data_IF_687769610676
#
_entry.id   IF_687769610676
#
_cell.length_a   1.000
_cell.length_b   1.000
_cell.length_c   1.000
_cell.angle_alpha   90.00
_cell.angle_beta   90.00
_cell.angle_gamma   90.00
#
_symmetry.space_group_name_H-M   'P 1'
#
loop_
_entity.id
_entity.type
_entity.pdbx_description
1 polymer ?
#
# COMPACT_ATOMS: atom_id res chain seq x y z
N UNK A 1 -7.19 -14.10 6.58
CA UNK A 1 -7.02 -13.48 5.38
C UNK A 1 -7.62 -14.19 3.59
N UNK A 2 -8.17 -16.10 3.96
CA UNK A 2 -8.24 -16.73 2.59
C UNK A 2 -9.68 -16.09 2.73
N UNK A 3 -10.99 -15.62 2.99
CA UNK A 3 -12.02 -16.29 3.12
C UNK A 3 -12.26 -14.99 2.26
N UNK A 4 -11.95 -13.70 2.04
CA UNK A 4 -12.62 -12.59 0.99
C UNK A 4 -11.68 -12.71 -0.18
N UNK A 5 -10.31 -12.44 -0.29
CA UNK A 5 -9.79 -12.32 -1.13
C UNK A 5 -9.15 -13.48 -2.24
N UNK A 6 -9.42 -14.69 -1.97
CA UNK A 6 -8.90 -15.81 -2.84
C UNK A 6 -10.50 -16.11 -3.40
N UNK A 7 -11.66 -16.18 -3.22
CA UNK A 7 -12.78 -16.02 -3.80
C UNK A 7 -12.96 -14.93 -4.80
N UNK A 8 -12.67 -13.49 -4.33
CA UNK A 8 -12.64 -12.73 -5.47
C UNK A 8 -11.59 -13.06 -6.19
N UNK A 9 -10.47 -12.82 -6.68
CA UNK A 9 -9.38 -12.99 -7.16
C UNK A 9 -9.43 -14.15 -7.91
N UNK A 10 -9.74 -15.58 -7.94
CA UNK A 10 -10.49 -16.41 -8.54
C UNK A 10 -11.89 -16.49 -9.48
N UNK A 11 -12.75 -15.34 -8.80
CA UNK A 11 -13.62 -15.23 -9.94
C UNK A 11 -13.47 -14.08 -11.12
N UNK A 12 -12.52 -13.41 -10.67
CA UNK A 12 -12.04 -12.53 -11.82
C UNK A 12 -11.38 -12.96 -12.93
N UNK A 13 -10.01 -13.62 -12.40
CA UNK A 13 -9.38 -14.13 -13.10
C UNK A 13 -8.57 -15.62 -12.87
N UNK A 14 -9.86 -16.64 -12.44
CA UNK A 14 -9.61 -18.25 -12.26
C UNK A 14 -8.89 -18.64 -11.71
N UNK A 15 -8.93 -19.91 -10.44
CA UNK A 15 -8.42 -20.25 -10.09
C UNK A 15 -6.97 -20.46 -10.49
N UNK A 16 -6.02 -20.23 -10.24
CA UNK A 16 -4.58 -20.84 -10.83
C UNK A 16 -4.12 -22.00 -9.82
N UNK A 17 -4.47 -22.97 -10.71
CA UNK A 17 -4.47 -24.56 -10.07
C UNK A 17 -2.97 -25.22 -10.58
N UNK A 18 -1.76 -25.04 -10.25
CA UNK A 18 -0.75 -25.51 -10.32
C UNK A 18 -0.45 -26.93 -9.68
N UNK A 19 -1.26 -27.59 -9.44
CA UNK A 19 -1.34 -28.53 -8.69
C UNK A 19 -0.47 -30.04 -9.13
N UNK A 20 -1.11 -30.06 -10.67
CA UNK A 20 -0.75 -30.94 -11.71
C UNK A 20 0.94 -30.48 -12.15
N UNK A 21 1.76 -30.07 -11.53
CA UNK A 21 3.29 -30.08 -11.88
C UNK A 21 3.87 -30.64 -11.33
N UNK A 22 4.01 -31.78 -11.49
CA UNK A 22 4.59 -32.58 -10.90
C UNK A 22 6.53 -32.77 -11.13
N UNK A 23 7.48 -32.58 -10.46
CA UNK A 23 8.79 -32.58 -10.81
C UNK A 23 9.64 -33.15 -9.61
N UNK A 24 8.94 -34.69 -9.68
CA UNK A 24 9.91 -35.77 -9.58
C UNK A 24 9.18 -36.36 -8.25
N UNK A 25 9.75 -36.91 -7.09
CA UNK A 25 9.31 -37.34 -5.62
C UNK A 25 8.83 -36.21 -4.49
N UNK A 26 9.15 -35.09 -5.01
CA UNK A 26 9.00 -33.82 -3.99
C UNK A 26 8.07 -33.15 -4.70
N UNK A 27 6.53 -33.16 -3.59
CA UNK A 27 5.57 -32.38 -3.94
C UNK A 27 5.93 -30.37 -3.91
N UNK A 28 7.33 -30.50 -5.01
CA UNK A 28 7.29 -28.65 -5.27
C UNK A 28 5.95 -27.85 -5.92
N UNK A 29 4.88 -28.83 -6.19
CA UNK A 29 3.75 -27.88 -7.04
C UNK A 29 3.46 -27.22 -6.22
N UNK A 30 2.82 -27.53 -4.52
CA UNK A 30 2.15 -26.18 -3.75
C UNK A 30 3.36 -25.29 -3.28
N UNK A 31 4.26 -25.40 -3.59
CA UNK A 31 5.14 -24.49 -3.10
C UNK A 31 5.32 -23.31 -4.30
N UNK A 32 5.27 -23.96 -5.77
CA UNK A 32 5.23 -23.30 -6.89
C UNK A 32 3.57 -22.39 -7.11
N UNK A 33 2.97 -23.18 -6.49
CA UNK A 33 1.09 -22.64 -6.14
C UNK A 33 1.30 -21.57 -5.34
N UNK A 34 1.69 -21.51 -4.43
CA UNK A 34 1.57 -20.81 -3.00
C UNK A 34 2.88 -19.42 -3.55
N UNK A 35 4.03 -19.27 -4.10
CA UNK A 35 4.28 -18.45 -5.03
C UNK A 35 3.65 -17.43 -5.78
N UNK A 36 3.50 -18.12 -6.66
CA UNK A 36 2.29 -17.79 -8.16
C UNK A 36 1.23 -16.81 -7.19
N UNK A 37 0.34 -17.42 -6.39
CA UNK A 37 -1.11 -17.23 -5.72
C UNK A 37 -0.38 -15.94 -5.02
N UNK A 38 1.01 -15.72 -4.53
CA UNK A 38 0.83 -14.50 -3.77
C UNK A 38 1.53 -13.23 -4.40
N UNK A 39 2.29 -13.76 -5.77
CA UNK A 39 2.68 -13.12 -6.66
C UNK A 39 1.59 -12.09 -7.45
N UNK A 40 0.64 -12.91 -8.05
CA UNK A 40 -1.10 -12.39 -8.44
C UNK A 40 -1.62 -11.69 -7.08
N UNK A 41 -1.91 -11.77 -6.12
CA UNK A 41 -2.29 -11.02 -5.22
C UNK A 41 -1.50 -10.02 -4.82
N UNK A 42 0.12 -10.13 -4.62
CA UNK A 42 1.12 -8.88 -4.60
C UNK A 42 0.50 -7.89 -5.29
N UNK A 43 0.46 -8.16 -7.03
CA UNK A 43 0.15 -7.53 -8.40
C UNK A 43 -0.99 -6.97 -7.87
N UNK A 44 -2.22 -7.63 -7.60
CA UNK A 44 -3.71 -7.29 -7.77
C UNK A 44 -3.41 -5.74 -6.29
N UNK A 45 -3.02 -6.07 -5.68
CA UNK A 45 -3.16 -4.65 -4.22
C UNK A 45 -2.26 -3.83 -4.62
N UNK A 46 -0.77 -4.09 -5.39
CA UNK A 46 -0.23 -3.21 -5.75
C UNK A 46 -1.10 -2.02 -6.33
N UNK A 47 -0.93 -2.31 -7.78
CA UNK A 47 -1.91 -1.67 -9.08
C UNK A 47 -3.40 -1.06 -8.26
N UNK A 48 -3.88 -2.31 -7.66
CA UNK A 48 -5.64 -1.62 -7.05
C UNK A 48 -5.63 -0.95 -6.39
N UNK A 49 -4.29 -0.76 -5.25
CA UNK A 49 -4.78 0.34 -3.97
C UNK A 49 -3.32 0.62 -3.71
N UNK A 50 -2.35 0.59 -3.98
CA UNK A 50 -1.54 1.48 -3.94
C UNK A 50 -0.66 2.16 -4.57
N UNK A 51 -0.86 1.89 -6.03
CA UNK A 51 -0.89 3.30 -7.19
C UNK A 51 -1.52 4.18 -6.74
N UNK A 52 -2.92 4.12 -7.22
CA UNK A 52 -4.50 4.79 -6.95
C UNK A 52 -3.84 5.61 -5.98
N UNK A 53 -3.73 5.15 -4.55
CA UNK A 53 -3.41 5.89 -3.12
C UNK A 53 -2.42 6.74 -3.24
N UNK A 54 -1.05 6.26 -3.78
CA UNK A 54 -0.07 7.28 -4.16
C UNK A 54 0.07 8.32 -4.97
N UNK A 55 -0.72 7.99 -6.46
CA UNK A 55 -1.13 9.06 -7.09
C UNK A 55 -1.96 9.77 -6.55
N UNK A 56 -3.37 9.73 -5.84
CA UNK A 56 -3.90 10.38 -5.19
C UNK A 56 -3.22 11.30 -4.03
N UNK A 57 -2.28 11.07 -3.02
CA UNK A 57 -1.40 11.18 -2.03
C UNK A 57 -0.80 12.55 -2.93
N UNK A 58 0.28 11.93 -4.12
CA UNK A 58 1.04 13.18 -5.09
C UNK A 58 0.07 14.25 -5.10
N UNK A 59 -1.47 13.95 -5.83
CA UNK A 59 -2.09 15.22 -6.25
C UNK A 59 -2.36 15.72 -4.48
N UNK A 60 -2.65 15.45 -3.39
CA UNK A 60 -2.86 16.30 -2.49
C UNK A 60 -1.88 16.97 -1.78
N UNK A 61 -0.15 16.31 -1.96
CA UNK A 61 0.95 16.90 -1.48
C UNK A 61 0.97 18.13 -2.67
N UNK A 62 1.06 17.78 -3.84
CA UNK A 62 1.00 19.25 -5.36
C UNK A 62 0.07 19.98 -4.84
N UNK A 63 -0.92 20.47 -4.31
CA UNK A 63 -1.92 21.02 -4.00
C UNK A 63 -1.64 21.85 -2.52
N UNK A 64 -0.95 20.93 -2.02
CA UNK A 64 -0.62 21.65 -0.27
C UNK A 64 0.89 22.29 -0.39
N UNK A 65 1.64 22.06 -1.25
CA UNK A 65 2.82 22.95 -2.22
C UNK A 65 2.12 24.05 -2.73
N UNK A 66 0.93 24.29 -3.39
CA UNK A 66 0.77 25.05 -4.03
C UNK A 66 0.09 26.38 -3.62
N UNK A 67 -0.76 26.16 -2.36
CA UNK A 67 -1.56 26.71 -1.55
C UNK A 67 -0.14 27.34 -0.66
N UNK A 68 -0.59 28.68 -0.47
CA UNK A 68 0.65 29.05 0.68
C UNK A 68 0.38 29.07 1.96
N UNK A 69 1.20 28.57 2.65
CA UNK A 69 1.69 27.44 3.65
C UNK A 69 -0.07 28.31 4.67
N UNK A 70 -0.73 27.23 4.74
CA UNK A 70 -2.27 27.83 5.40
C UNK A 70 -1.47 28.58 6.90
N UNK A 71 -2.09 29.50 7.24
CA UNK A 71 -0.93 29.92 7.96
C UNK A 71 -0.91 29.26 9.47
N UNK A 72 0.06 28.91 10.00
CA UNK A 72 0.13 28.50 11.17
C UNK A 72 -1.09 28.10 12.25
N UNK A 73 -1.77 27.34 12.66
CA UNK A 73 -2.91 27.40 13.68
C UNK A 73 -2.43 28.13 14.62
N UNK A 74 -3.39 29.20 15.44
CA UNK A 74 -2.87 29.76 16.48
C UNK A 74 -2.14 29.17 17.36
N UNK A 75 -2.11 27.79 17.49
CA UNK A 75 -1.69 27.25 18.63
C UNK A 75 0.02 27.01 18.42
N UNK A 76 0.22 26.65 16.88
CA UNK A 76 1.49 26.37 16.17
C UNK A 76 2.11 27.87 16.50
N UNK A 77 1.78 29.04 16.16
CA UNK A 77 1.88 30.20 16.25
C UNK A 77 2.63 30.52 17.76
N UNK A 78 1.31 30.06 18.57
CA UNK A 78 2.01 30.09 19.97
C UNK A 78 3.09 29.71 21.09
N UNK A 79 3.14 28.37 20.22
CA UNK A 79 4.14 27.28 20.58
C UNK A 79 5.33 27.80 19.92
N UNK A 80 5.93 28.91 18.60
CA UNK A 80 6.77 29.10 18.05
C UNK A 80 7.43 30.29 18.79
N UNK A 81 6.45 30.60 19.22
CA UNK A 81 7.04 32.35 20.30
C UNK A 81 7.35 31.74 21.95
N UNK A 82 6.78 30.57 22.34
CA UNK A 82 7.21 29.69 23.62
C UNK A 82 8.90 29.59 23.02
N UNK A 83 8.55 28.83 21.80
CA UNK A 83 10.39 27.87 21.75
C UNK A 83 11.24 29.56 21.45
N UNK A 84 10.95 30.41 21.06
CA UNK A 84 11.87 31.58 20.68
C UNK A 84 12.13 32.46 22.16
N UNK A 85 11.55 32.28 22.65
CA UNK A 85 11.32 33.40 24.50
C UNK A 85 12.35 32.07 24.92
N UNK A 86 12.21 30.93 24.96
CA UNK A 86 13.54 29.96 25.43
C UNK A 86 14.86 29.84 25.20
N UNK A 87 14.45 30.14 23.83
CA UNK A 87 15.84 29.90 23.41
C UNK A 87 16.45 31.50 23.46
N UNK A 88 16.31 32.62 24.02
CA UNK A 88 17.01 33.99 23.88
C UNK A 88 16.78 34.09 25.89
N UNK A 89 16.65 32.95 26.43
CA UNK A 89 16.91 32.56 27.41
C UNK A 89 17.90 31.91 28.67
#
# INVERSE_FOLDING_TARGET
VGDVLTPLIGAIFGRPDFSGIVIGPIFLGKFINAIVNFLIVAIVIYFGIVVPMKKRQERIDKKKAAQPATAPSEEVRLLSEILETLKNK
#
